data_IF_083118999702
#
_entry.id   IF_083118999702
#
_cell.length_a   1.000
_cell.length_b   1.000
_cell.length_c   1.000
_cell.angle_alpha   90.00
_cell.angle_beta   90.00
_cell.angle_gamma   90.00
#
_symmetry.space_group_name_H-M   'P 1'
#
loop_
_entity.id
_entity.type
_entity.pdbx_description
1 polymer ?
#
# COMPACT_ATOMS: atom_id res chain seq x y z
N UNK A 1 -5.91 25.77 -5.35
CA UNK A 1 -5.82 25.93 -3.44
C UNK A 1 -4.41 25.30 -3.53
N UNK A 2 -3.53 26.28 -2.72
CA UNK A 2 -2.24 26.29 -1.97
C UNK A 2 -2.51 25.48 -0.99
N UNK A 3 -2.27 23.82 -1.22
CA UNK A 3 -1.68 23.10 0.23
C UNK A 3 -0.63 23.89 1.12
N UNK A 4 -1.28 24.65 1.76
CA UNK A 4 -0.68 25.44 3.13
C UNK A 4 -0.26 24.55 3.98
N UNK A 5 1.22 24.26 4.14
CA UNK A 5 1.51 23.26 5.04
C UNK A 5 1.79 21.67 5.09
N UNK A 6 2.01 21.26 3.69
CA UNK A 6 2.01 19.73 3.24
C UNK A 6 3.35 19.66 3.82
N UNK A 7 3.58 18.25 4.84
CA UNK A 7 4.58 17.73 5.17
C UNK A 7 5.15 16.91 4.32
N UNK A 8 6.09 17.29 3.28
CA UNK A 8 6.77 16.18 1.95
C UNK A 8 7.57 15.20 2.97
N UNK A 9 8.02 15.42 3.70
CA UNK A 9 9.09 14.60 4.92
C UNK A 9 8.39 13.44 4.71
N UNK A 10 7.30 13.43 6.19
CA UNK A 10 6.63 12.47 6.31
C UNK A 10 5.70 11.69 5.34
N UNK A 11 5.33 12.69 4.19
CA UNK A 11 4.59 11.79 3.32
C UNK A 11 5.77 11.03 2.69
N UNK A 12 7.16 11.64 2.20
CA UNK A 12 8.42 10.44 1.75
C UNK A 12 8.50 9.23 2.60
N UNK A 13 8.84 9.74 3.45
CA UNK A 13 9.09 8.77 4.53
C UNK A 13 7.80 7.69 4.79
N UNK A 14 6.57 7.93 4.82
CA UNK A 14 5.56 6.84 4.82
C UNK A 14 5.57 6.27 3.65
N UNK A 15 5.43 6.75 2.84
CA UNK A 15 5.30 6.04 1.33
C UNK A 15 6.40 5.25 1.34
N UNK A 16 7.87 5.25 1.50
CA UNK A 16 8.88 4.67 1.52
C UNK A 16 8.36 3.12 2.38
N UNK A 17 8.51 3.35 3.93
CA UNK A 17 7.43 2.09 4.57
C UNK A 17 6.45 1.70 4.31
N UNK A 18 5.37 2.13 3.40
CA UNK A 18 4.19 1.52 2.85
C UNK A 18 4.96 0.30 1.61
N UNK A 19 5.79 1.11 0.51
CA UNK A 19 6.37 0.42 -0.61
C UNK A 19 7.54 -0.81 0.15
N UNK A 20 8.26 -0.64 1.54
CA UNK A 20 9.32 -1.87 1.57
C UNK A 20 8.02 -2.63 2.25
N UNK A 21 7.13 -2.51 3.08
CA UNK A 21 6.15 -3.36 3.61
C UNK A 21 5.49 -3.98 2.66
N UNK A 22 4.77 -3.38 1.27
CA UNK A 22 4.32 -3.99 0.89
C UNK A 22 4.95 -5.31 -0.07
N UNK A 23 6.68 -5.41 -0.16
CA UNK A 23 7.76 -6.26 -0.99
C UNK A 23 7.04 -7.85 -0.33
N UNK A 24 7.33 -8.25 1.18
CA UNK A 24 7.11 -9.39 1.64
C UNK A 24 5.69 -9.44 1.84
N UNK A 25 4.48 -8.16 1.70
CA UNK A 25 3.59 -8.57 1.66
C UNK A 25 2.98 -9.60 0.42
N UNK A 26 3.63 -8.90 -0.73
CA UNK A 26 3.05 -9.09 -2.12
C UNK A 26 3.47 -10.70 -2.36
N UNK A 27 5.25 -11.20 -1.99
CA UNK A 27 5.81 -12.01 -2.23
C UNK A 27 4.69 -13.55 -0.94
N UNK A 28 4.02 -13.00 -0.03
CA UNK A 28 3.29 -14.00 0.57
C UNK A 28 2.10 -14.22 0.03
N UNK A 29 2.13 -13.25 -0.20
CA UNK A 29 0.27 -12.89 -1.59
C UNK A 29 0.23 -14.43 -2.53
N UNK A 30 1.42 -13.73 -3.14
CA UNK A 30 1.71 -14.66 -4.40
C UNK A 30 2.03 -16.04 -4.23
N UNK A 31 2.53 -16.45 -2.87
CA UNK A 31 2.51 -17.66 -2.29
C UNK A 31 1.89 -18.59 -1.59
N UNK A 32 0.71 -18.03 -1.26
CA UNK A 32 -0.78 -18.07 -0.82
C UNK A 32 -1.19 -18.67 -2.19
N UNK A 33 -1.48 -17.60 -3.13
CA UNK A 33 -2.09 -18.13 -4.50
C UNK A 33 -1.66 -19.14 -5.27
N UNK A 34 -0.56 -19.47 -5.03
CA UNK A 34 0.29 -21.02 -5.45
C UNK A 34 0.10 -21.79 -4.29
N UNK A 35 -0.60 -21.80 -3.83
CA UNK A 35 -0.75 -23.08 -2.89
C UNK A 35 1.09 -23.23 -2.31
N UNK A 36 1.54 -22.22 -1.80
CA UNK A 36 3.00 -22.94 -1.34
C UNK A 36 2.52 -22.57 0.43
N UNK A 37 1.97 -21.86 0.42
CA UNK A 37 1.79 -21.29 2.24
C UNK A 37 1.05 -22.66 2.64
N UNK A 38 1.74 -22.58 4.02
CA UNK A 38 1.05 -23.57 4.84
C UNK A 38 0.48 -23.02 5.85
N UNK A 39 -1.02 -23.54 6.33
CA UNK A 39 -1.45 -22.99 7.50
C UNK A 39 -0.95 -22.34 8.61
N UNK A 40 0.05 -23.51 9.20
CA UNK A 40 1.21 -22.91 10.36
C UNK A 40 2.16 -21.54 9.86
N UNK A 41 2.36 -21.24 8.69
CA UNK A 41 3.22 -20.09 8.59
C UNK A 41 2.38 -19.06 8.66
N UNK A 42 2.19 -18.87 10.50
CA UNK A 42 1.41 -17.12 10.89
C UNK A 42 1.58 -16.17 10.35
N UNK A 43 3.44 -15.75 10.23
CA UNK A 43 3.80 -14.77 9.68
C UNK A 43 3.62 -14.63 8.44
N UNK A 44 4.09 -15.36 7.45
CA UNK A 44 3.93 -15.05 5.79
C UNK A 44 2.05 -15.34 5.76
N UNK A 45 1.53 -15.71 6.40
CA UNK A 45 -0.34 -15.68 6.56
C UNK A 45 -0.89 -14.47 6.62
N UNK A 46 -0.15 -13.74 7.22
CA UNK A 46 -0.27 -12.41 8.14
C UNK A 46 -0.23 -11.11 7.11
N UNK A 47 1.25 -11.64 6.11
CA UNK A 47 1.18 -10.40 5.41
C UNK A 47 0.84 -10.73 3.95
N UNK A 48 0.07 -12.02 3.77
CA UNK A 48 0.05 -12.37 2.74
C UNK A 48 -2.06 -11.55 2.90
N UNK A 49 -2.25 -11.64 4.22
CA UNK A 49 -3.75 -10.92 4.43
C UNK A 49 -3.67 -9.17 4.24
N UNK A 50 -2.45 -8.90 4.84
CA UNK A 50 -1.86 -7.59 4.63
C UNK A 50 -1.71 -6.97 3.38
N UNK A 51 -1.23 -7.77 2.33
CA UNK A 51 -1.17 -7.47 0.93
C UNK A 51 -2.98 -7.11 0.58
N UNK A 52 -4.08 -7.69 0.83
CA UNK A 52 -5.12 -7.40 0.43
C UNK A 52 -5.85 -6.00 1.16
N UNK A 53 -4.87 -5.40 1.96
CA UNK A 53 -5.07 -4.45 2.62
C UNK A 53 -4.56 -3.06 1.77
N UNK A 54 -2.99 -2.97 1.68
CA UNK A 54 -1.80 -2.61 1.06
C UNK A 54 -2.65 -2.19 -0.53
N UNK A 55 -3.18 -2.74 -1.42
CA UNK A 55 -3.56 -3.04 -2.70
C UNK A 55 -4.78 -2.22 -2.78
N UNK A 56 -5.79 -1.90 -1.62
CA UNK A 56 -6.61 -0.71 -1.66
C UNK A 56 -6.31 0.36 -1.29
N UNK A 57 -7.55 1.32 -2.35
CA UNK A 57 -8.46 1.15 -2.80
C UNK A 57 -7.94 1.25 -4.09
N UNK A 58 -6.97 1.39 -5.17
CA UNK A 58 -6.51 1.74 -6.25
C UNK A 58 -7.11 -0.02 -7.04
N UNK A 59 -6.28 -0.82 -6.34
CA UNK A 59 -6.68 -2.02 -7.20
C UNK A 59 -8.29 -2.62 -7.10
N UNK A 60 -9.10 -2.06 -6.03
CA UNK A 60 -9.81 -2.56 -5.66
C UNK A 60 -10.88 -1.87 -7.19
N UNK A 61 -10.89 -0.47 -6.80
CA UNK A 61 -11.13 0.27 -8.11
C UNK A 61 -11.03 0.38 -9.72
N UNK A 62 -9.84 0.39 -9.51
CA UNK A 62 -9.50 0.49 -10.93
C UNK A 62 -8.73 -1.22 -11.20
N UNK A 63 -9.34 -2.21 -10.94
CA UNK A 63 -9.38 -3.70 -11.09
C UNK A 63 -9.19 -3.66 -12.71
N UNK A 64 -10.54 -3.42 -13.00
CA UNK A 64 -10.45 -3.63 -14.95
C UNK A 64 -9.43 -3.07 -15.75
N UNK A 65 -8.93 -1.91 -15.24
CA UNK A 65 -7.77 -1.03 -15.70
C UNK A 65 -6.32 -1.98 -15.73
N UNK A 66 -6.59 -2.06 -13.97
CA UNK A 66 -5.25 -2.92 -13.90
C UNK A 66 -4.98 -4.39 -14.91
N UNK A 67 -6.19 -5.31 -14.65
CA UNK A 67 -6.03 -6.11 -15.10
C UNK A 67 -5.61 -6.13 -17.06
N UNK A 68 -6.11 -5.07 -17.49
CA UNK A 68 -6.13 -5.18 -18.79
C UNK A 68 -4.63 -4.71 -19.31
N UNK A 69 -3.80 -4.11 -18.26
CA UNK A 69 -2.99 -3.65 -18.69
C UNK A 69 -0.88 -3.95 -18.00
N UNK A 70 -1.63 -5.07 -18.32
CA UNK A 70 -0.01 -6.17 -17.37
C UNK A 70 0.60 -6.04 -16.22
N UNK A 71 2.01 -5.83 -16.30
CA UNK A 71 2.42 -6.00 -14.98
C UNK A 71 2.74 -4.42 -14.87
N UNK A 72 3.08 -3.39 -15.57
CA UNK A 72 3.31 -1.54 -15.61
C UNK A 72 1.82 -1.63 -14.64
N UNK A 73 1.07 -1.55 -15.35
CA UNK A 73 -0.18 -0.94 -14.62
C UNK A 73 -0.75 -1.57 -13.07
N UNK A 74 -0.42 -2.81 -13.21
CA UNK A 74 -0.52 -3.32 -11.58
C UNK A 74 0.48 -3.14 -10.82
N UNK A 75 1.85 -2.54 -10.99
CA UNK A 75 2.91 -2.28 -10.17
C UNK A 75 2.86 -0.69 -9.45
N UNK A 76 2.35 0.17 -10.96
CA UNK A 76 1.73 1.53 -10.90
C UNK A 76 0.60 1.43 -9.85
N UNK A 77 -0.04 0.48 -9.78
CA UNK A 77 -1.59 1.03 -9.27
C UNK A 77 -0.78 0.66 -7.76
N UNK A 78 0.20 0.02 -7.36
CA UNK A 78 0.69 -0.49 -6.00
C UNK A 78 1.34 0.65 -5.18
N UNK A 79 2.08 1.45 -6.53
CA UNK A 79 2.74 2.71 -6.02
C UNK A 79 1.73 3.56 -5.66
N UNK A 80 0.82 3.74 -6.69
CA UNK A 80 -0.16 5.21 -6.31
C UNK A 80 -0.37 4.70 -4.73
N UNK A 81 -0.92 3.18 -4.57
CA UNK A 81 -1.35 3.49 -3.33
C UNK A 81 -0.83 3.67 -2.08
N UNK A 82 0.86 3.41 -2.38
CA UNK A 82 1.80 3.92 -1.29
C UNK A 82 1.79 5.22 -1.09
N UNK A 83 2.15 5.82 -2.30
CA UNK A 83 1.58 7.36 -1.90
C UNK A 83 0.34 7.49 -1.53
N UNK A 84 -1.16 6.84 -1.70
CA UNK A 84 -2.11 7.65 -1.00
C UNK A 84 -2.16 7.77 0.54
N UNK A 85 -1.56 6.24 0.81
CA UNK A 85 -1.42 5.65 2.26
C UNK A 85 -0.02 6.59 3.03
N UNK A 86 1.05 7.16 2.11
CA UNK A 86 1.64 8.35 2.47
C UNK A 86 1.23 9.75 2.66
N UNK A 87 -0.20 10.32 1.87
CA UNK A 87 -0.94 11.34 1.88
C UNK A 87 -1.53 11.55 3.18
N UNK A 88 -2.76 10.18 2.82
CA UNK A 88 -3.69 9.67 4.28
C UNK A 88 -2.57 9.81 5.95
N UNK A 89 -1.80 9.28 6.01
CA UNK A 89 -0.54 9.44 6.93
C UNK A 89 -0.82 11.17 7.13
N UNK A 90 0.42 11.57 6.25
CA UNK A 90 0.34 13.17 6.24
C UNK A 90 -1.01 14.16 6.58
N UNK A 91 -1.41 13.52 6.48
CA UNK A 91 -3.32 14.58 6.83
C UNK A 91 -3.47 13.76 8.22
N UNK A 92 -3.39 13.23 8.55
CA UNK A 92 -4.03 12.41 9.95
C UNK A 92 -3.07 13.04 10.89
N UNK A 93 -1.52 13.11 10.39
CA UNK A 93 -0.57 13.65 11.80
C UNK A 93 -0.49 15.52 11.66
N UNK A 94 -0.77 15.73 10.28
CA UNK A 94 -1.22 17.77 10.54
C UNK A 94 -2.55 17.42 10.88
N UNK A 95 -3.20 17.06 11.06
CA UNK A 95 -4.62 17.03 12.24
C UNK A 95 -4.34 16.84 13.43
N UNK A 96 -3.78 16.16 13.68
CA UNK A 96 -3.03 16.39 15.13
C UNK A 96 -1.85 17.06 15.82
N UNK A 97 -1.03 17.95 14.73
CA UNK A 97 -0.76 18.68 15.23
C UNK A 97 -1.24 20.13 15.04
N UNK A 98 -2.42 20.36 14.93
CA UNK A 98 -3.14 21.36 14.81
C UNK A 98 -3.79 21.32 15.97
N UNK A 99 -4.31 20.45 16.57
CA UNK A 99 -4.77 20.40 18.05
C UNK A 99 -3.92 20.52 19.36
N UNK A 100 -2.72 20.33 18.70
CA UNK A 100 -1.65 21.00 20.20
C UNK A 100 -1.20 22.21 19.95
#
# INVERSE_FOLDING_TARGET
MKMKNFNTTIFLITTIMFGLLFIPSFLAAFGEDEGTLRPGDTFWNFFARLFQVIRFPTHTLLWPIITAGGPLTFFGGLFINCMFYGLVVERITFLFRKEK
#
